data_IF_925320647676
#
_entry.id   IF_925320647676
#
_cell.length_a   1.000
_cell.length_b   1.000
_cell.length_c   1.000
_cell.angle_alpha   90.00
_cell.angle_beta   90.00
_cell.angle_gamma   90.00
#
_symmetry.space_group_name_H-M   'P 1'
#
loop_
_entity.id
_entity.type
_entity.pdbx_description
1 polymer ?
#
# COMPACT_ATOMS: atom_id res chain seq x y z
N UNK A 1 8.58 -14.11 -7.58
CA UNK A 1 8.39 -12.89 -7.60
C UNK A 1 9.38 -12.15 -9.30
N UNK A 2 8.05 -11.22 -8.89
CA UNK A 2 8.84 -10.17 -10.67
C UNK A 2 10.06 -9.77 -10.85
N UNK A 3 10.08 -9.81 -12.30
CA UNK A 3 11.46 -9.28 -12.89
C UNK A 3 11.38 -7.99 -12.64
N UNK A 4 12.77 -6.99 -13.05
CA UNK A 4 12.87 -5.80 -12.49
C UNK A 4 12.28 -5.28 -13.83
N UNK A 5 12.25 -5.68 -15.36
CA UNK A 5 11.23 -5.36 -16.49
C UNK A 5 9.84 -5.31 -15.78
N UNK A 6 9.34 -6.46 -15.08
CA UNK A 6 7.46 -5.83 -14.88
C UNK A 6 7.34 -5.33 -13.93
N UNK A 7 8.33 -4.88 -12.63
CA UNK A 7 8.53 -3.92 -11.45
C UNK A 7 8.51 -2.52 -12.44
N UNK A 8 9.29 -2.51 -13.26
CA UNK A 8 9.62 -0.84 -14.08
C UNK A 8 8.64 -0.46 -14.97
N UNK A 9 7.77 -1.66 -15.32
CA UNK A 9 6.42 -1.01 -16.25
C UNK A 9 5.46 -0.95 -15.63
N UNK A 10 5.64 -2.00 -14.33
CA UNK A 10 4.67 -1.42 -13.27
C UNK A 10 4.66 0.27 -13.03
N UNK A 11 5.80 0.42 -12.35
CA UNK A 11 6.30 2.02 -12.06
C UNK A 11 5.94 3.11 -12.69
N UNK A 12 5.98 2.95 -14.11
CA UNK A 12 6.08 3.84 -15.27
C UNK A 12 4.45 3.91 -15.25
N UNK A 13 3.56 2.72 -15.36
CA UNK A 13 2.28 3.20 -15.60
C UNK A 13 1.52 3.87 -14.35
N UNK A 14 2.29 3.74 -13.27
CA UNK A 14 1.46 4.26 -12.09
C UNK A 14 2.02 6.02 -12.00
N UNK A 15 2.84 6.19 -12.69
CA UNK A 15 4.04 7.23 -12.59
C UNK A 15 2.90 8.76 -13.74
N UNK A 16 2.32 7.44 -14.79
CA UNK A 16 1.60 8.02 -16.19
C UNK A 16 0.67 8.65 -15.41
N UNK A 17 -0.54 7.75 -14.68
CA UNK A 17 -1.84 7.82 -13.73
C UNK A 17 -0.94 9.09 -13.04
N UNK A 18 -0.33 8.91 -12.18
CA UNK A 18 0.00 10.09 -11.36
C UNK A 18 -0.05 11.26 -12.02
N UNK A 19 0.61 11.56 -13.22
CA UNK A 19 0.79 12.78 -13.68
C UNK A 19 -0.73 13.40 -14.37
N UNK A 20 -1.60 12.13 -15.07
CA UNK A 20 -2.53 12.70 -15.44
C UNK A 20 -3.31 12.97 -14.36
N UNK A 21 -3.33 12.31 -13.28
CA UNK A 21 -4.68 12.91 -11.62
C UNK A 21 -4.11 14.40 -11.32
N UNK A 22 -2.46 14.16 -11.47
CA UNK A 22 -2.00 16.15 -11.18
C UNK A 22 -1.83 16.93 -11.78
N UNK A 23 -2.28 16.61 -13.23
CA UNK A 23 -2.76 17.81 -14.49
C UNK A 23 -4.50 18.07 -14.33
N UNK A 24 -4.86 17.42 -13.60
CA UNK A 24 -6.75 17.93 -13.16
C UNK A 24 -6.60 18.79 -11.83
N UNK A 25 -5.33 19.92 -11.90
CA UNK A 25 -4.96 20.72 -10.65
C UNK A 25 -6.19 21.37 -9.74
N UNK A 26 -7.51 21.91 -10.24
CA UNK A 26 -8.34 22.85 -10.10
C UNK A 26 -9.46 21.78 -9.30
N UNK A 27 -9.61 20.87 -9.05
CA UNK A 27 -10.95 20.15 -8.05
C UNK A 27 -10.80 18.33 -7.75
N UNK A 28 -9.47 18.14 -7.41
CA UNK A 28 -9.64 16.69 -7.61
C UNK A 28 -10.29 16.26 -6.48
N UNK A 29 -11.44 15.33 -6.81
CA UNK A 29 -12.44 14.93 -5.80
C UNK A 29 -11.98 13.99 -4.85
N UNK A 30 -12.53 13.66 -3.59
CA UNK A 30 -11.60 13.17 -2.39
C UNK A 30 -11.55 11.82 -2.98
N UNK A 31 -11.75 11.23 -4.04
CA UNK A 31 -11.94 10.07 -4.37
C UNK A 31 -10.85 9.56 -5.18
N UNK A 32 -10.24 10.76 -5.87
CA UNK A 32 -9.14 10.72 -6.85
C UNK A 32 -7.92 10.96 -5.70
N UNK A 33 -8.27 12.10 -4.95
CA UNK A 33 -6.95 12.14 -3.68
C UNK A 33 -6.68 10.77 -3.60
N UNK A 34 -7.51 10.09 -2.65
CA UNK A 34 -7.32 8.86 -2.08
C UNK A 34 -6.58 7.89 -3.80
N UNK A 35 -6.94 7.44 -4.55
CA UNK A 35 -6.56 6.77 -5.84
C UNK A 35 -4.97 7.35 -5.83
N UNK A 36 -4.91 8.80 -5.89
CA UNK A 36 -3.18 9.58 -5.73
C UNK A 36 -2.79 9.40 -4.79
N UNK A 37 -3.11 8.81 -3.79
CA UNK A 37 -1.81 8.55 -2.56
C UNK A 37 -1.73 7.12 -2.77
N UNK A 38 -3.12 6.79 -3.17
CA UNK A 38 -2.71 4.61 -2.84
C UNK A 38 -1.43 4.04 -4.49
N UNK A 39 -1.85 5.49 -5.39
CA UNK A 39 -0.76 5.07 -6.37
C UNK A 39 0.82 5.58 -6.39
N UNK A 40 0.86 6.92 -5.36
CA UNK A 40 2.04 7.22 -4.83
C UNK A 40 2.88 6.51 -4.42
N UNK A 41 2.23 5.92 -2.88
CA UNK A 41 2.26 4.62 -2.30
C UNK A 41 3.21 3.51 -2.86
N UNK A 42 2.12 2.86 -3.59
CA UNK A 42 2.40 1.56 -4.91
C UNK A 42 3.69 1.92 -5.63
N UNK A 43 3.86 3.28 -5.94
CA UNK A 43 4.87 3.66 -7.26
C UNK A 43 6.31 3.99 -5.72
N UNK A 44 6.12 4.25 -4.98
CA UNK A 44 7.61 4.05 -3.87
C UNK A 44 7.60 2.74 -3.36
N UNK A 45 6.72 1.66 -2.84
CA UNK A 45 6.78 0.43 -2.33
C UNK A 45 8.19 -0.15 -3.77
N UNK A 46 7.52 -0.45 -4.63
CA UNK A 46 7.99 -0.86 -5.98
C UNK A 46 9.60 -0.53 -5.91
N UNK A 47 9.73 0.90 -5.99
CA UNK A 47 10.68 1.03 -6.24
C UNK A 47 11.37 0.67 -5.34
N UNK A 48 11.34 0.92 -3.87
CA UNK A 48 12.53 0.14 -2.87
C UNK A 48 12.44 -1.06 -3.25
N UNK A 49 11.98 -1.93 -3.91
CA UNK A 49 11.68 -3.24 -4.39
C UNK A 49 13.00 -3.79 -5.24
N UNK A 50 12.72 -3.21 -6.28
CA UNK A 50 14.08 -2.87 -7.84
C UNK A 50 15.75 -3.05 -7.15
N UNK A 51 15.88 -2.77 -5.91
CA UNK A 51 17.14 -3.05 -5.67
C UNK A 51 17.78 -4.19 -4.34
N UNK A 52 16.27 -4.54 -3.97
CA UNK A 52 16.21 -5.64 -2.87
C UNK A 52 16.05 -6.74 -3.18
N UNK A 53 16.75 -7.87 -2.80
CA UNK A 53 16.65 -9.19 -2.74
C UNK A 53 15.19 -9.99 -2.46
N UNK A 54 14.96 -10.96 -2.57
CA UNK A 54 13.91 -11.23 -2.68
C UNK A 54 13.55 -12.06 -0.69
N UNK A 55 14.66 -12.40 0.02
CA UNK A 55 14.57 -12.29 1.36
C UNK A 55 14.31 -11.44 1.88
N UNK A 56 14.59 -10.19 1.56
CA UNK A 56 14.21 -8.56 2.22
C UNK A 56 12.93 -7.97 1.87
N UNK A 57 12.70 -8.81 0.63
CA UNK A 57 11.21 -8.39 0.36
C UNK A 57 10.32 -9.17 0.84
N UNK A 58 10.65 -10.50 1.79
CA UNK A 58 9.90 -11.58 1.79
C UNK A 58 9.83 -10.84 3.50
N UNK A 59 11.11 -10.62 4.12
CA UNK A 59 11.20 -9.45 5.43
C UNK A 59 10.46 -8.88 5.71
N UNK A 60 9.94 -8.17 4.56
CA UNK A 60 9.27 -6.59 4.06
C UNK A 60 7.74 -7.36 4.86
N UNK A 61 7.40 -7.99 3.52
CA UNK A 61 5.71 -8.46 3.63
C UNK A 61 5.59 -9.13 5.29
N UNK A 62 6.92 -10.08 5.76
CA UNK A 62 6.34 -10.59 7.45
C UNK A 62 5.92 -9.17 8.43
N UNK A 63 7.03 -8.32 8.40
CA UNK A 63 6.48 -6.89 8.86
C UNK A 63 5.31 -6.26 8.85
N UNK A 64 4.77 -6.32 7.44
CA UNK A 64 3.48 -5.62 7.19
C UNK A 64 2.40 -6.31 7.63
N UNK A 65 2.96 -7.94 7.60
CA UNK A 65 1.38 -8.49 8.42
C UNK A 65 1.26 -8.57 9.88
N UNK A 66 2.81 -8.54 10.63
CA UNK A 66 2.40 -8.52 11.60
C UNK A 66 1.75 -7.32 12.21
N UNK A 67 2.69 -6.16 11.27
CA UNK A 67 1.70 -4.71 11.72
C UNK A 67 0.47 -4.38 11.29
N UNK A 68 -0.02 -5.76 10.49
CA UNK A 68 -1.69 -5.72 10.20
C UNK A 68 -2.55 -6.31 11.30
N UNK A 69 -1.88 -7.22 12.27
CA UNK A 69 -2.74 -7.99 13.07
C UNK A 69 -2.83 -6.74 14.52
N UNK A 70 -1.90 -6.02 14.34
CA UNK A 70 -1.11 -4.85 15.42
C UNK A 70 -2.11 -3.63 15.03
N UNK A 71 -2.67 -3.58 14.20
CA UNK A 71 -3.51 -1.93 14.20
C UNK A 71 -5.05 -2.87 14.27
N UNK A 72 -5.55 -4.30 13.43
CA UNK A 72 -6.31 -4.23 14.13
C UNK A 72 -6.54 -5.00 15.25
N UNK A 73 -5.91 -4.88 16.11
CA UNK A 73 -6.01 -4.96 17.77
C UNK A 73 -6.07 -3.44 18.46
N UNK A 74 -5.45 -2.54 18.02
CA UNK A 74 -5.61 -1.03 18.32
C UNK A 74 -6.87 -0.49 17.84
N UNK A 75 -7.52 -0.88 16.54
CA UNK A 75 -8.56 -0.52 15.95
C UNK A 75 -10.12 -1.11 17.05
N UNK A 76 -9.81 -2.29 17.50
CA UNK A 76 -10.68 -2.94 17.88
C UNK A 76 -10.77 -2.50 19.43
N UNK A 77 -9.36 -1.96 19.88
CA UNK A 77 -9.59 -0.92 21.62
C UNK A 77 -9.75 0.29 21.36
N UNK A 78 -9.57 0.78 20.49
CA UNK A 78 -10.38 2.19 19.84
C UNK A 78 -11.96 2.05 20.12
N UNK A 79 -12.53 1.07 19.50
CA UNK A 79 -13.96 1.17 19.08
C UNK A 79 -14.28 0.63 20.63
N UNK A 80 -14.15 -0.24 21.67
CA UNK A 80 -14.39 -0.44 22.52
C UNK A 80 -14.22 0.56 23.70
N UNK A 81 -13.46 1.84 23.48
CA UNK A 81 -13.67 3.41 23.89
C UNK A 81 -13.74 4.02 23.45
N UNK A 82 -14.97 3.32 22.31
CA UNK A 82 -15.21 4.25 21.44
C UNK A 82 -14.68 6.27 21.39
N UNK A 83 -13.68 5.92 20.40
CA UNK A 83 -12.86 6.86 20.47
C UNK A 83 -12.73 7.21 19.16
N UNK A 84 -13.60 8.04 17.64
CA UNK A 84 -13.55 7.71 16.92
C UNK A 84 -12.90 8.81 15.92
N UNK A 85 -11.92 9.49 16.77
CA UNK A 85 -11.04 10.32 16.16
C UNK A 85 -9.38 9.11 16.03
N UNK A 86 -9.04 8.12 16.88
CA UNK A 86 -8.36 7.20 17.04
C UNK A 86 -8.72 5.76 16.04
N UNK A 87 -9.90 6.06 15.82
CA UNK A 87 -10.40 5.14 15.31
C UNK A 87 -9.96 4.93 13.35
N UNK A 88 -10.11 6.24 13.32
CA UNK A 88 -10.71 6.93 11.80
C UNK A 88 -8.64 7.03 11.34
N UNK A 89 -8.11 7.78 12.53
CA UNK A 89 -6.41 7.55 12.17
C UNK A 89 -6.21 6.22 12.13
N UNK A 90 -6.25 4.99 12.65
CA UNK A 90 -6.45 3.45 12.76
C UNK A 90 -6.52 3.07 11.44
N UNK A 91 -7.40 3.11 11.17
CA UNK A 91 -8.40 3.01 9.48
C UNK A 91 -7.50 3.78 8.28
N UNK A 92 -7.17 4.91 8.25
CA UNK A 92 -6.05 5.44 7.72
C UNK A 92 -4.59 4.77 7.65
N UNK A 93 -4.41 4.48 8.73
CA UNK A 93 -3.02 3.35 8.75
C UNK A 93 -2.93 2.05 8.13
N UNK A 94 -4.18 1.47 8.55
CA UNK A 94 -5.08 -0.21 8.04
C UNK A 94 -4.71 0.10 6.11
N UNK A 95 -5.26 1.11 5.96
CA UNK A 95 -5.79 1.27 4.56
C UNK A 95 -3.63 1.19 3.52
N UNK A 96 -3.12 2.02 4.51
CA UNK A 96 -1.97 2.45 4.04
C UNK A 96 -0.88 0.68 3.91
N UNK A 97 -1.31 0.04 5.33
CA UNK A 97 -0.51 -0.73 5.43
C UNK A 97 -0.75 -1.71 4.14
N UNK A 98 -2.61 -2.04 4.17
CA UNK A 98 -2.97 -3.01 2.90
C UNK A 98 -2.35 -2.79 1.61
N UNK A 99 -1.97 -1.15 0.85
CA UNK A 99 -1.42 -0.95 -0.12
C UNK A 99 0.28 -1.39 -0.10
N UNK A 100 0.68 -1.73 0.96
CA UNK A 100 2.02 -2.29 0.86
C UNK A 100 1.78 -3.81 0.87
N UNK A 101 0.88 -4.72 1.27
CA UNK A 101 0.71 -6.08 1.89
C UNK A 101 0.20 -6.41 0.03
N UNK A 102 -0.42 -5.67 -0.74
CA UNK A 102 -0.69 -5.93 -1.76
C UNK A 102 0.43 -5.92 -2.88
N UNK A 103 0.87 -4.69 -2.69
CA UNK A 103 2.28 -4.71 -3.52
C UNK A 103 3.16 -5.36 -3.41
N UNK A 104 3.65 -6.17 -2.25
CA UNK A 104 4.54 -6.82 -1.91
C UNK A 104 4.33 -8.15 -2.03
N UNK A 105 2.78 -8.17 -1.98
CA UNK A 105 2.64 -10.04 -2.86
C UNK A 105 2.70 -9.80 -4.10
N UNK A 106 2.20 -9.27 -4.96
CA UNK A 106 2.14 -8.56 -5.79
C UNK A 106 3.46 -9.14 -6.29
N UNK A 107 4.58 -8.27 -6.14
CA UNK A 107 6.42 -8.51 -6.40
C UNK A 107 6.55 -9.75 -6.11
N UNK A 108 5.94 -10.23 -5.00
CA UNK A 108 6.64 -11.76 -4.52
C UNK A 108 5.62 -12.99 -5.41
N UNK A 109 4.64 -12.46 -6.29
CA UNK A 109 3.87 -13.21 -6.82
C UNK A 109 3.23 -14.53 -6.16
N UNK A 110 2.77 -13.37 -4.77
CA UNK A 110 1.78 -14.13 -3.77
C UNK A 110 0.55 -13.61 -3.76
N UNK A 111 -0.28 -13.05 -4.63
CA UNK A 111 -1.40 -12.39 -4.63
C UNK A 111 -1.90 -13.86 -5.01
N UNK A 112 -2.88 -14.23 -3.81
CA UNK A 112 -3.67 -14.98 -4.03
C UNK A 112 -3.25 -16.83 -3.94
N UNK A 113 -3.01 -16.84 -2.19
CA UNK A 113 -3.52 -18.49 -2.25
C UNK A 113 -4.74 -18.04 -1.18
N UNK A 114 -5.77 -18.12 -1.57
CA UNK A 114 -6.96 -18.25 -0.96
C UNK A 114 -7.17 -19.69 -0.30
N UNK A 115 -7.38 -18.92 0.99
CA UNK A 115 -7.48 -20.07 1.65
C UNK A 115 -9.64 -20.00 2.38
#
# INVERSE_FOLDING_TARGET
MKTKEEIGEKIESLNDKIAGLKAEEESLSNELKVILAGSELQSIMLTSTLVSSEKQVEDLLEKFEQRAEELTEKYEEASAKANDELKNQIHAMIWTNDIRLDTIKWVLDKEDEEI
#
